data_IF_271149549429
#
_entry.id   IF_271149549429
#
_cell.length_a   1.000
_cell.length_b   1.000
_cell.length_c   1.000
_cell.angle_alpha   90.00
_cell.angle_beta   90.00
_cell.angle_gamma   90.00
#
_symmetry.space_group_name_H-M   'P 1'
#
loop_
_entity.id
_entity.type
_entity.pdbx_description
1 polymer ?
#
# COMPACT_ATOMS: atom_id res chain seq x y z
N UNK A 1 18.86 26.66 8.59
CA UNK A 1 18.51 26.16 6.40
C UNK A 1 19.67 24.46 7.22
N UNK A 2 19.17 23.75 6.98
CA UNK A 2 17.72 23.04 6.80
C UNK A 2 17.33 22.96 8.57
N UNK A 3 16.26 23.04 8.98
CA UNK A 3 15.80 22.24 10.11
C UNK A 3 14.98 20.90 9.68
N UNK A 4 15.85 20.41 10.23
CA UNK A 4 15.60 18.42 10.04
C UNK A 4 13.96 18.21 10.53
N UNK A 5 12.76 18.77 9.71
CA UNK A 5 11.43 18.22 10.31
C UNK A 5 11.69 16.64 9.80
N UNK A 6 12.19 15.93 9.97
CA UNK A 6 12.19 14.40 9.25
C UNK A 6 10.50 14.11 10.51
N UNK A 7 9.19 14.57 10.10
CA UNK A 7 8.08 14.74 10.74
C UNK A 7 8.05 12.72 10.30
N UNK A 8 7.98 11.84 11.62
CA UNK A 8 8.34 10.16 12.26
C UNK A 8 6.69 10.03 11.64
N UNK A 9 6.79 8.64 10.74
CA UNK A 9 5.61 7.99 10.30
C UNK A 9 4.51 7.71 11.31
N UNK A 10 3.60 8.38 11.11
CA UNK A 10 2.42 7.84 11.58
C UNK A 10 2.59 6.67 12.55
N UNK A 11 2.01 6.62 14.10
CA UNK A 11 2.59 5.62 14.70
C UNK A 11 1.68 4.00 14.19
N UNK A 12 0.82 4.30 13.82
CA UNK A 12 0.17 2.85 12.67
C UNK A 12 0.49 2.23 11.43
N UNK A 13 1.73 3.13 10.87
CA UNK A 13 2.40 2.89 9.68
C UNK A 13 4.18 2.35 10.11
N UNK A 14 4.17 1.26 9.65
CA UNK A 14 5.44 0.95 9.21
C UNK A 14 6.63 1.13 8.90
N UNK A 15 7.74 1.60 9.04
CA UNK A 15 9.03 2.20 7.98
C UNK A 15 8.96 1.88 6.65
N UNK A 16 8.63 0.54 6.75
CA UNK A 16 8.85 0.29 5.17
C UNK A 16 7.74 -0.10 4.52
N UNK A 17 7.45 -0.06 3.38
CA UNK A 17 5.77 -0.40 2.84
C UNK A 17 5.77 -1.70 2.88
N UNK A 18 4.57 -1.94 4.06
CA UNK A 18 4.04 -3.20 4.18
C UNK A 18 3.60 -4.01 2.93
N UNK A 19 2.83 -3.51 1.77
CA UNK A 19 2.36 -4.11 0.56
C UNK A 19 3.19 -3.52 -0.49
N UNK A 20 3.07 -4.08 -1.83
CA UNK A 20 3.91 -3.67 -2.33
C UNK A 20 3.08 -3.88 -3.83
N UNK A 21 3.23 -3.16 -5.68
CA UNK A 21 2.09 -2.87 -6.50
C UNK A 21 1.96 -4.10 -6.95
N UNK A 22 1.10 -4.15 -7.11
CA UNK A 22 -0.52 -5.15 -7.63
C UNK A 22 -0.43 -6.87 -6.79
N UNK A 23 -0.10 -6.19 -5.40
CA UNK A 23 -0.06 -7.55 -4.45
C UNK A 23 -1.54 -6.98 -4.27
N UNK A 24 -2.18 -8.47 -4.03
CA UNK A 24 -3.67 -9.14 -3.51
C UNK A 24 -3.89 -8.90 -2.08
N UNK A 25 -4.71 -8.18 -2.37
CA UNK A 25 -5.08 -7.25 -0.33
C UNK A 25 -6.75 -7.48 0.04
N UNK A 26 -7.03 -7.60 1.04
CA UNK A 26 -8.19 -7.31 1.90
C UNK A 26 -8.26 -6.57 3.00
N UNK A 27 -9.55 -6.01 2.72
CA UNK A 27 -10.12 -5.24 3.64
C UNK A 27 -10.40 -6.14 4.84
N UNK A 28 -9.93 -5.13 6.16
CA UNK A 28 -10.87 -5.75 7.72
C UNK A 28 -11.35 -5.45 7.86
N UNK A 29 -11.63 -3.86 7.54
CA UNK A 29 -12.87 -3.29 8.17
C UNK A 29 -13.22 -1.99 6.92
N UNK A 30 -14.91 -2.06 6.99
CA UNK A 30 -15.09 -1.10 6.40
C UNK A 30 -14.71 0.35 5.99
N UNK A 31 -14.61 0.87 4.66
CA UNK A 31 -14.16 2.01 4.54
C UNK A 31 -15.25 3.16 4.59
N UNK A 32 -15.25 4.04 5.40
CA UNK A 32 -16.48 5.21 5.29
C UNK A 32 -16.28 6.18 4.94
N UNK A 33 -16.45 6.84 4.02
CA UNK A 33 -16.28 8.37 3.68
C UNK A 33 -15.71 9.22 5.02
N UNK A 34 -14.95 9.86 4.98
CA UNK A 34 -14.57 10.78 6.54
C UNK A 34 -14.69 12.45 5.78
N UNK A 35 -14.78 12.64 4.25
CA UNK A 35 -14.60 14.19 4.21
C UNK A 35 -13.77 13.79 3.24
N UNK A 36 -12.85 13.09 2.55
CA UNK A 36 -11.86 13.12 1.90
C UNK A 36 -12.21 12.54 0.50
N UNK A 37 -13.24 11.70 0.24
CA UNK A 37 -13.90 11.38 -0.78
C UNK A 37 -15.11 12.83 -1.65
N UNK A 38 -14.99 13.81 -2.52
CA UNK A 38 -15.94 14.85 -2.38
C UNK A 38 -16.73 14.23 -3.28
N UNK A 39 -17.25 13.38 -3.75
CA UNK A 39 -18.44 12.55 -4.48
C UNK A 39 -19.03 11.74 -3.64
N UNK A 40 -19.43 11.59 -2.46
CA UNK A 40 -20.27 11.12 -1.58
C UNK A 40 -20.21 11.70 -0.60
N UNK A 41 -21.35 12.19 0.43
CA UNK A 41 -21.39 12.33 1.81
C UNK A 41 -20.87 12.23 2.78
N UNK A 42 -20.46 12.83 3.85
CA UNK A 42 -19.43 12.10 5.28
C UNK A 42 -20.25 10.92 5.66
N UNK A 43 -19.77 9.84 5.89
CA UNK A 43 -20.60 8.62 6.75
C UNK A 43 -20.85 7.53 5.69
N UNK A 44 -20.95 8.19 4.17
CA UNK A 44 -21.11 7.03 3.09
C UNK A 44 -20.07 6.01 2.89
N UNK A 45 -20.60 4.56 3.16
CA UNK A 45 -19.99 3.41 2.79
C UNK A 45 -19.17 3.62 1.59
N UNK A 46 -18.06 3.78 1.64
CA UNK A 46 -17.49 3.55 0.11
C UNK A 46 -16.87 2.05 -0.09
N UNK A 47 -16.49 1.34 0.81
CA UNK A 47 -16.10 -0.42 0.48
C UNK A 47 -16.11 -0.94 2.29
N UNK A 48 -16.92 -2.15 1.73
CA UNK A 48 -17.35 -3.31 2.47
C UNK A 48 -16.55 -3.90 3.09
N UNK A 49 -16.16 -4.10 4.47
CA UNK A 49 -15.09 -5.26 4.81
C UNK A 49 -15.04 -6.27 3.83
N UNK A 50 -14.00 -6.85 4.37
CA UNK A 50 -13.50 -8.30 3.53
C UNK A 50 -13.36 -7.68 2.08
N UNK A 51 -13.69 -6.63 1.25
CA UNK A 51 -13.86 -6.59 0.23
C UNK A 51 -12.08 -6.85 -0.55
N UNK A 52 -12.03 -7.78 -1.31
CA UNK A 52 -11.14 -7.60 -2.44
C UNK A 52 -10.64 -7.08 -3.36
N UNK A 53 -9.39 -6.52 -3.15
CA UNK A 53 -8.47 -5.42 -4.37
C UNK A 53 -7.31 -5.74 -4.72
N UNK A 54 -6.62 -5.21 -5.34
CA UNK A 54 -5.25 -5.39 -6.08
C UNK A 54 -4.35 -3.65 -5.70
N UNK A 55 -3.42 -3.83 -5.15
CA UNK A 55 -2.39 -2.48 -4.64
C UNK A 55 -2.13 -1.79 -6.08
N UNK A 56 -2.77 -0.64 -6.39
CA UNK A 56 -2.79 0.36 -7.84
C UNK A 56 -1.34 0.94 -7.50
N UNK A 57 -1.61 1.74 -6.35
CA UNK A 57 -0.46 2.60 -6.18
C UNK A 57 -0.07 2.70 -4.83
N UNK A 58 1.17 3.65 -4.22
CA UNK A 58 1.05 4.36 -2.79
C UNK A 58 1.46 5.68 -2.34
N UNK A 59 0.91 6.27 -1.86
CA UNK A 59 1.50 7.51 -1.50
C UNK A 59 1.24 7.89 0.03
N UNK A 60 1.58 9.26 0.19
CA UNK A 60 1.97 9.77 1.30
C UNK A 60 0.93 11.04 1.97
N UNK A 61 0.59 10.79 2.57
CA UNK A 61 -0.22 11.69 3.62
C UNK A 61 0.47 12.79 4.23
N UNK A 62 0.59 14.08 3.87
CA UNK A 62 1.23 14.99 5.26
C UNK A 62 2.87 14.64 5.49
N UNK A 63 3.12 13.90 4.60
CA UNK A 63 4.89 12.88 4.17
C UNK A 63 4.98 12.02 5.64
N UNK A 64 3.61 12.34 6.56
CA UNK A 64 4.01 11.47 7.85
C UNK A 64 3.15 10.36 7.54
N UNK A 65 1.81 10.00 7.09
CA UNK A 65 0.96 8.96 6.83
C UNK A 65 0.20 8.58 5.73
N UNK A 66 1.02 6.28 5.50
CA UNK A 66 1.00 6.39 4.30
C UNK A 66 -0.56 5.60 3.44
N UNK A 67 -0.69 5.86 2.72
CA UNK A 67 -2.23 5.21 2.19
C UNK A 67 -1.47 4.43 0.68
N UNK A 68 -2.36 3.45 0.64
CA UNK A 68 -2.45 2.59 -0.24
C UNK A 68 -3.76 2.59 -1.08
N UNK A 69 -3.17 3.16 -2.69
CA UNK A 69 -4.49 2.91 -3.18
C UNK A 69 -4.87 1.77 -3.93
N UNK A 70 -5.96 1.18 -3.17
CA UNK A 70 -6.17 -0.21 -3.50
C UNK A 70 -7.47 -0.44 -4.43
N UNK A 71 -7.59 -0.94 -5.97
CA UNK A 71 -8.29 -1.65 -6.98
C UNK A 71 -8.96 -2.28 -6.49
N UNK A 72 -10.86 -2.46 -6.39
CA UNK A 72 -11.34 -3.64 -5.54
C UNK A 72 -12.31 -3.88 -7.09
N UNK A 73 -12.21 -5.29 -7.47
CA UNK A 73 -12.95 -5.05 -8.46
C UNK A 73 -14.00 -6.44 -8.26
N UNK A 74 -15.26 -6.33 -9.01
CA UNK A 74 -16.26 -6.97 -9.23
C UNK A 74 -17.25 -6.53 -8.34
N UNK A 75 -17.68 -5.26 -7.57
CA UNK A 75 -17.84 -4.96 -6.79
C UNK A 75 -19.13 -3.96 -7.53
N UNK A 76 -20.52 -4.27 -7.70
CA UNK A 76 -21.13 -3.47 -8.47
C UNK A 76 -21.90 -1.96 -7.67
N UNK A 77 -21.87 -2.36 -6.60
CA UNK A 77 -22.78 -1.93 -5.73
C UNK A 77 -22.14 -0.76 -4.82
N UNK A 78 -21.04 -0.32 -5.24
CA UNK A 78 -19.98 0.54 -4.47
C UNK A 78 -19.62 1.96 -4.94
N UNK A 79 -19.90 3.26 -4.36
CA UNK A 79 -19.91 4.15 -5.09
C UNK A 79 -18.52 4.39 -6.16
N UNK A 80 -17.22 4.02 -5.46
CA UNK A 80 -16.09 3.87 -6.04
C UNK A 80 -15.04 2.47 -5.80
N UNK A 81 -14.58 1.98 -7.26
CA UNK A 81 -13.69 0.75 -7.71
C UNK A 81 -12.79 1.32 -6.57
N UNK A 82 -12.00 2.24 -6.44
CA UNK A 82 -10.61 2.66 -5.80
C UNK A 82 -10.46 3.77 -4.72
N UNK A 83 -10.08 2.94 -3.91
CA UNK A 83 -10.08 3.69 -2.64
C UNK A 83 -8.53 3.76 -1.68
N UNK A 84 -8.15 4.60 -0.82
CA UNK A 84 -7.07 5.19 -0.25
C UNK A 84 -7.55 4.56 1.21
N UNK A 85 -6.62 3.37 1.11
CA UNK A 85 -6.36 2.65 2.28
C UNK A 85 -5.31 2.79 3.38
N UNK A 86 -5.47 2.47 4.22
CA UNK A 86 -4.26 2.86 5.82
C UNK A 86 -3.76 1.24 5.87
N UNK A 87 -2.15 1.37 6.29
CA UNK A 87 -2.03 -0.03 6.26
C UNK A 87 -2.67 -1.03 7.32
N UNK A 88 -3.31 -0.17 8.53
CA UNK A 88 -3.78 -1.19 9.38
C UNK A 88 -5.04 -1.47 9.36
N UNK A 89 -5.64 -1.14 7.92
CA UNK A 89 -7.10 -1.68 7.16
C UNK A 89 -7.12 -2.69 6.06
N UNK A 90 -5.87 -2.89 5.66
CA UNK A 90 -5.70 -4.14 5.14
C UNK A 90 -4.97 -5.40 5.26
N UNK A 91 -5.43 -6.45 4.82
CA UNK A 91 -4.58 -7.90 4.90
C UNK A 91 -3.69 -8.64 3.99
N UNK A 92 -2.94 -8.67 3.82
CA UNK A 92 -2.32 -9.57 2.68
C UNK A 92 -2.82 -11.03 2.23
N UNK A 93 -3.10 -10.99 1.16
CA UNK A 93 -3.56 -12.33 0.75
C UNK A 93 -2.40 -13.17 0.13
N UNK A 94 -1.77 -12.79 -0.32
CA UNK A 94 0.06 -13.26 -0.92
C UNK A 94 0.90 -12.36 -0.19
N UNK A 95 2.19 -13.58 -0.45
CA UNK A 95 3.49 -12.47 0.03
C UNK A 95 3.70 -11.69 -1.44
N UNK A 96 4.75 -10.40 -1.07
CA UNK A 96 4.56 -9.60 -1.88
C UNK A 96 6.06 -9.88 -2.54
N UNK A 97 5.99 -10.02 -3.73
CA UNK A 97 7.48 -10.19 -4.56
C UNK A 97 7.88 -8.91 -4.64
N UNK A 98 9.34 -8.99 -4.35
CA UNK A 98 9.97 -7.69 -4.62
C UNK A 98 10.38 -8.05 -5.92
N UNK A 99 10.15 -7.71 -7.31
CA UNK A 99 11.05 -8.21 -8.61
C UNK A 99 12.21 -7.88 -8.17
N UNK A 100 13.11 -6.31 -7.78
CA UNK A 100 13.90 -5.59 -7.43
C UNK A 100 14.68 -6.47 -6.67
N UNK A 101 14.55 -6.58 -5.35
CA UNK A 101 15.35 -7.45 -4.64
C UNK A 101 15.60 -8.41 -5.05
N UNK A 102 15.01 -9.74 -5.96
CA UNK A 102 14.83 -10.76 -6.70
C UNK A 102 16.27 -10.96 -7.70
N UNK A 103 16.17 -9.68 -8.31
CA UNK A 103 16.81 -9.14 -9.35
C UNK A 103 18.60 -9.11 -8.35
N UNK A 104 18.30 -7.83 -7.61
CA UNK A 104 19.63 -7.46 -7.20
C UNK A 104 20.60 -8.70 -6.46
N UNK A 105 19.79 -9.80 -5.81
CA UNK A 105 20.31 -11.59 -5.14
C UNK A 105 21.17 -12.06 -6.61
N UNK A 106 20.08 -12.03 -7.63
CA UNK A 106 20.95 -12.87 -8.58
C UNK A 106 22.02 -12.03 -9.31
N UNK A 107 22.43 -10.65 -9.45
CA UNK A 107 23.49 -10.15 -9.73
C UNK A 107 24.50 -10.19 -8.97
N UNK A 108 24.20 -9.96 -7.47
CA UNK A 108 24.69 -10.36 -6.33
C UNK A 108 26.33 -11.63 -6.47
N UNK A 109 25.01 -12.35 -6.66
CA UNK A 109 25.59 -13.75 -6.61
C UNK A 109 26.44 -14.10 -7.42
N UNK A 110 25.81 -13.34 -9.25
CA UNK A 110 26.55 -14.02 -10.41
C UNK A 110 28.52 -12.84 -10.12
N UNK A 111 27.82 -11.67 -9.80
CA UNK A 111 29.38 -11.13 -9.21
C UNK A 111 30.50 -11.89 -8.49
N UNK A 112 29.93 -12.50 -7.52
CA UNK A 112 30.95 -13.23 -6.35
C UNK A 112 31.04 -14.75 -7.33
N UNK A 113 30.26 -15.16 -7.99
CA UNK A 113 30.57 -16.60 -8.86
C UNK A 113 31.59 -16.19 -9.90
N UNK A 114 31.77 -14.98 -10.28
CA UNK A 114 32.38 -14.43 -11.72
C UNK A 114 33.17 -13.64 -11.31
N UNK A 115 33.47 -12.88 -10.62
CA UNK A 115 35.04 -11.76 -10.16
C UNK A 115 34.89 -11.89 -8.88
N UNK A 116 34.83 -12.82 -8.29
CA UNK A 116 35.58 -12.78 -6.84
C UNK A 116 37.06 -12.92 -7.28
N UNK A 117 38.26 -12.69 -7.24
CA UNK A 117 39.58 -11.97 -7.65
C UNK A 117 40.14 -13.45 -6.35
N UNK A 118 40.58 -14.05 -6.56
CA UNK A 118 42.07 -14.12 -5.56
C UNK A 118 43.26 -12.73 -5.73
#
# INVERSE_FOLDING_TARGET
>A
MHDSVTANRSGKDEDKPKFGLGQKVKLIKEIVNDGTYPHAPIGTLLMPAGAVGYIKSMGEFLQVIRVYEVHFLGLLDVPVEIVGCREHELEAMEDFRDEVEEELEFMRKHIEKNYSKD
#
